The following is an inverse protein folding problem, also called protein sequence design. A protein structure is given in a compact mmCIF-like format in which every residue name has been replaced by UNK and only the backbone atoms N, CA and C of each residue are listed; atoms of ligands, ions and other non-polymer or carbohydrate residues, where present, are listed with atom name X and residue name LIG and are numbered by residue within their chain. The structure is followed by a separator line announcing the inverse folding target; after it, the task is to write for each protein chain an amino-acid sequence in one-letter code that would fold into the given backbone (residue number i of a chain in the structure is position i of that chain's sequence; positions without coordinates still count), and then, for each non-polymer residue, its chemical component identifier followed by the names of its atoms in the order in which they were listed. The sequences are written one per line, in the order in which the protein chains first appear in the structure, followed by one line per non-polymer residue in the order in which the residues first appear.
data_IF_516007860154
#
_entry.id   IF_516007860154
#
_cell.length_a   1.000
_cell.length_b   1.000
_cell.length_c   1.000
_cell.angle_alpha   90.00
_cell.angle_beta   90.00
_cell.angle_gamma   90.00
#
_symmetry.space_group_name_H-M   'P 1'
#
loop_
_entity.id
_entity.type
_entity.pdbx_description
1 polymer ?
#
# COMPACT_ATOMS: atom_id res chain seq x y z
N UNK A 1 -6.66 5.12 -19.31
CA UNK A 1 -7.62 5.15 -17.88
C UNK A 1 -6.57 4.81 -16.91
N UNK A 2 -6.34 5.08 -15.44
CA UNK A 2 -5.83 4.95 -14.53
C UNK A 2 -5.69 3.27 -14.11
N UNK A 3 -4.69 2.59 -13.79
CA UNK A 3 -4.30 0.82 -13.72
C UNK A 3 -5.59 1.15 -11.97
N UNK A 4 -6.47 0.02 -11.93
CA UNK A 4 -7.33 -0.34 -10.52
C UNK A 4 -6.84 -1.57 -9.84
N UNK A 5 -5.92 -1.54 -9.03
CA UNK A 5 -5.50 -2.97 -8.51
C UNK A 5 -6.86 -3.47 -7.90
N UNK A 6 -7.74 -2.66 -6.96
CA UNK A 6 -9.14 -3.35 -6.91
C UNK A 6 -10.11 -4.01 -7.68
N UNK A 7 -9.85 -3.43 -8.89
CA UNK A 7 -10.73 -3.55 -10.05
C UNK A 7 -10.01 -4.89 -10.40
N UNK A 8 -8.72 -4.69 -11.07
CA UNK A 8 -7.79 -5.54 -11.83
C UNK A 8 -7.85 -7.27 -10.67
N UNK A 9 -7.43 -6.99 -9.47
CA UNK A 9 -7.40 -7.98 -8.57
C UNK A 9 -8.07 -8.17 -7.64
N UNK A 10 -9.63 -8.51 -7.82
CA UNK A 10 -10.61 -8.41 -7.15
C UNK A 10 -10.76 -9.78 -6.04
N UNK A 11 -9.76 -10.64 -6.28
CA UNK A 11 -9.72 -12.08 -5.39
C UNK A 11 -8.78 -11.67 -4.29
N UNK A 12 -8.05 -10.45 -4.28
CA UNK A 12 -7.03 -10.25 -3.21
C UNK A 12 -7.98 -8.82 -2.32
N UNK A 13 -8.75 -7.91 -2.95
CA UNK A 13 -8.98 -6.50 -2.65
C UNK A 13 -10.63 -6.94 -2.44
N UNK A 14 -11.26 -7.97 -3.01
CA UNK A 14 -13.17 -8.23 -2.90
C UNK A 14 -13.46 -9.38 -2.30
N UNK A 15 -12.50 -9.70 -1.50
CA UNK A 15 -12.91 -11.18 -1.09
C UNK A 15 -14.46 -11.36 -0.21
N UNK A 16 -15.12 -12.41 -0.60
CA UNK A 16 -16.37 -13.04 -0.25
C UNK A 16 -16.53 -12.73 1.48
N UNK A 17 -17.62 -12.87 2.63
CA UNK A 17 -17.71 -13.09 3.48
C UNK A 17 -17.54 -14.54 3.60
N UNK A 18 -17.11 -15.21 2.91
CA UNK A 18 -16.54 -16.89 2.75
C UNK A 18 -14.88 -17.21 3.00
N UNK A 19 -14.30 -17.85 4.18
CA UNK A 19 -12.78 -18.15 3.88
C UNK A 19 -12.56 -18.96 2.75
N UNK A 20 -11.39 -18.46 1.87
CA UNK A 20 -11.02 -19.44 0.81
C UNK A 20 -9.52 -19.26 0.41
N UNK A 21 -8.90 -20.24 0.16
CA UNK A 21 -7.51 -19.77 -0.37
C UNK A 21 -6.94 -19.48 -1.61
N UNK A 22 -6.30 -18.76 -1.32
CA UNK A 22 -5.62 -17.82 -2.23
C UNK A 22 -3.84 -17.53 -2.39
N UNK A 23 -3.62 -17.68 -3.99
CA UNK A 23 -2.26 -18.37 -3.66
C UNK A 23 -1.63 -16.22 -4.52
N UNK A 24 -1.32 -15.52 -3.78
CA UNK A 24 -0.93 -14.50 -3.38
C UNK A 24 0.89 -14.11 -4.53
N UNK A 25 0.42 -13.42 -5.78
CA UNK A 25 1.56 -13.48 -6.13
C UNK A 25 3.00 -12.58 -5.83
N UNK A 26 3.67 -12.59 -6.13
CA UNK A 26 5.26 -11.76 -5.64
C UNK A 26 4.51 -10.05 -6.16
N UNK A 27 4.89 -9.16 -5.19
CA UNK A 27 4.54 -7.31 -5.83
C UNK A 27 5.40 -6.64 -5.01
N UNK A 28 5.48 -5.84 -5.41
CA UNK A 28 6.07 -4.39 -4.76
C UNK A 28 5.73 -3.58 -4.19
N UNK A 29 6.33 -3.11 -3.08
CA UNK A 29 5.29 -2.53 -1.64
C UNK A 29 6.61 -1.49 -1.68
N UNK A 30 5.91 -0.24 -0.94
CA UNK A 30 7.02 0.55 -0.15
C UNK A 30 5.86 0.48 1.45
N UNK A 31 7.03 0.44 1.94
CA UNK A 31 6.83 -0.45 3.43
C UNK A 31 7.70 0.56 4.19
N UNK A 32 7.23 0.77 5.52
CA UNK A 32 7.78 1.71 6.48
C UNK A 32 7.91 0.32 7.83
N UNK A 33 8.95 -0.22 7.84
CA UNK A 33 8.94 -0.86 9.27
C UNK A 33 8.98 -0.08 10.62
N UNK A 34 8.03 -0.66 11.99
CA UNK A 34 7.74 -0.13 12.94
C UNK A 34 7.29 -0.89 14.19
N UNK A 35 7.34 -0.46 15.38
CA UNK A 35 6.66 -1.17 16.68
C UNK A 35 5.78 -0.05 16.96
N UNK A 36 5.02 -0.42 18.07
CA UNK A 36 4.33 0.13 19.06
C UNK A 36 2.42 0.07 18.65
N UNK A 37 2.21 1.11 19.64
CA UNK A 37 0.67 1.26 19.53
C UNK A 37 0.04 2.54 18.09
N UNK A 38 -0.65 1.42 17.34
CA UNK A 38 -0.96 2.70 16.24
C UNK A 38 -2.20 3.36 16.97
N UNK A 39 -2.53 3.51 18.13
CA UNK A 39 -3.18 4.44 17.93
C UNK A 39 -3.05 5.67 19.27
N UNK A 40 -1.30 5.36 19.31
CA UNK A 40 -0.91 6.58 19.61
C UNK A 40 -1.05 7.88 18.84
N UNK A 41 -1.53 9.29 19.46
CA UNK A 41 -1.53 10.37 18.91
C UNK A 41 0.41 10.85 18.56
N UNK A 42 0.36 11.52 17.43
CA UNK A 42 1.74 11.49 16.80
C UNK A 42 2.35 10.43 17.09
N UNK A 43 1.91 9.52 17.48
CA UNK A 43 2.93 7.92 17.69
C UNK A 43 3.28 7.31 16.23
N UNK A 44 4.74 6.67 16.93
CA UNK A 44 5.22 5.73 15.46
C UNK A 44 3.86 5.51 14.10
N UNK A 45 3.48 4.85 14.57
CA UNK A 45 2.20 4.39 13.15
C UNK A 45 1.73 5.66 12.30
N UNK A 46 1.33 6.54 13.09
CA UNK A 46 0.65 7.71 11.86
C UNK A 46 1.77 8.53 11.89
N UNK A 47 2.97 8.35 12.17
CA UNK A 47 4.15 9.31 11.24
C UNK A 47 4.35 8.60 10.01
N UNK A 48 4.37 6.96 10.08
CA UNK A 48 4.67 6.06 9.30
C UNK A 48 3.54 6.27 8.00
N UNK A 49 2.32 6.42 8.45
CA UNK A 49 1.12 6.41 7.63
C UNK A 49 1.74 8.17 6.58
N UNK A 50 1.98 8.63 7.78
CA UNK A 50 2.29 9.93 6.71
C UNK A 50 3.48 9.85 5.94
N UNK A 51 4.10 9.25 5.97
CA UNK A 51 5.65 9.05 5.37
C UNK A 51 5.02 8.22 3.51
N UNK A 52 4.50 7.10 4.25
CA UNK A 52 4.24 5.86 3.20
C UNK A 52 3.24 6.66 1.64
N UNK A 53 2.18 7.84 2.44
CA UNK A 53 1.50 8.70 1.58
C UNK A 53 2.22 9.57 0.98
N UNK A 54 2.86 10.70 1.53
CA UNK A 54 3.63 11.34 0.73
C UNK A 54 4.01 10.88 -0.11
N UNK A 55 4.61 9.68 -0.12
CA UNK A 55 6.24 8.85 -1.13
C UNK A 55 4.91 8.18 -2.18
N UNK A 56 3.86 7.66 -1.65
CA UNK A 56 2.87 7.37 -2.73
C UNK A 56 2.19 8.47 -3.72
N UNK A 57 1.98 9.28 -3.16
CA UNK A 57 1.42 10.83 -3.95
C UNK A 57 2.10 11.12 -4.70
N UNK A 58 3.70 11.65 -4.07
CA UNK A 58 4.63 11.93 -4.95
C UNK A 58 4.79 11.07 -6.56
N UNK A 59 5.13 9.62 -6.10
CA UNK A 59 5.17 8.80 -7.24
C UNK A 59 4.25 8.60 -8.34
N UNK A 60 2.51 8.40 -7.64
CA UNK A 60 1.39 8.57 -8.66
C UNK A 60 1.08 10.18 -9.32
N UNK A 61 1.83 11.19 -8.71
CA UNK A 61 2.11 12.70 -9.69
C UNK A 61 2.88 12.78 -10.45
N UNK A 62 4.16 12.35 -10.63
CA UNK A 62 5.09 12.52 -11.48
C UNK A 62 5.03 12.52 -12.55
N UNK A 63 4.01 12.36 -13.50
CA UNK A 63 3.59 12.26 -14.50
C UNK A 63 3.21 13.84 -15.26
N UNK A 64 2.60 14.41 -13.96
CA UNK A 64 2.15 16.05 -14.18
C UNK A 64 3.72 16.64 -14.05
N UNK A 65 4.58 15.83 -14.21
CA UNK A 65 6.06 16.89 -13.97
C UNK A 65 6.96 16.95 -15.73
N UNK A 66 7.71 17.27 -15.31
CA UNK A 66 8.57 17.20 -16.53
C UNK A 66 9.70 16.32 -16.58
N UNK A 67 9.59 15.66 -15.39
CA UNK A 67 11.05 14.42 -15.30
C UNK A 67 9.80 12.74 -15.59
N UNK A 68 9.90 12.07 -16.33
CA UNK A 68 9.87 11.13 -16.77
C UNK A 68 9.85 9.69 -16.02
N UNK A 69 9.34 9.15 -14.96
CA UNK A 69 9.96 7.84 -14.51
C UNK A 69 9.65 6.72 -15.68
N UNK A 70 11.08 6.11 -15.75
CA UNK A 70 10.98 4.58 -16.76
C UNK A 70 10.18 3.89 -16.73
N UNK A 71 9.23 3.14 -17.57
CA UNK A 71 8.39 2.47 -17.25
C UNK A 71 7.11 2.86 -16.60
N UNK A 72 7.01 3.87 -15.81
CA UNK A 72 6.19 4.52 -15.05
C UNK A 72 4.35 4.29 -15.81
N UNK A 73 3.32 3.68 -15.23
CA UNK A 73 2.31 3.99 -16.10
C UNK A 73 0.97 4.44 -14.57
N UNK A 74 0.41 5.10 -15.01
CA UNK A 74 -0.47 6.13 -14.08
C UNK A 74 -1.61 4.67 -13.42
N UNK A 75 -1.59 5.01 -12.20
CA UNK A 75 -2.25 3.94 -10.96
C UNK A 75 -3.28 4.47 -10.17
N UNK A 76 -4.30 4.25 -9.51
CA UNK A 76 -5.01 4.52 -8.76
C UNK A 76 -3.99 3.77 -7.22
N UNK A 77 -3.60 4.53 -5.97
CA UNK A 77 -3.09 4.35 -5.03
C UNK A 77 -4.01 3.38 -4.24
N UNK A 78 -3.20 2.04 -4.10
CA UNK A 78 -4.35 1.04 -3.36
C UNK A 78 -4.69 1.15 -1.93
N UNK A 79 -4.99 0.28 -1.26
CA UNK A 79 -5.19 0.13 0.07
C UNK A 79 -4.03 0.63 1.06
N UNK A 80 -4.12 0.59 2.31
CA UNK A 80 -2.68 0.98 3.44
C UNK A 80 -3.20 -0.76 3.32
N UNK A 81 -1.93 -1.17 3.61
CA UNK A 81 -2.20 -2.62 4.04
C UNK A 81 -0.78 -2.59 5.77
N UNK A 82 -0.95 -3.61 6.25
CA UNK A 82 -0.01 -3.95 7.45
C UNK A 82 0.28 -5.44 7.84
N UNK A 83 1.32 -5.63 7.93
CA UNK A 83 1.93 -6.92 8.21
C UNK A 83 2.02 -6.23 10.14
N UNK A 84 1.22 -7.27 10.66
CA UNK A 84 1.34 -7.36 12.82
C UNK A 84 1.76 -8.26 12.75
N UNK A 85 2.47 -8.40 13.88
CA UNK A 85 3.42 -9.69 15.12
C UNK A 85 4.04 -9.34 16.08
N UNK A 86 4.10 -10.00 16.97
CA UNK A 86 4.94 -10.20 18.10
C UNK A 86 6.23 -11.31 18.21
N UNK A 87 7.24 -10.53 18.63
CA UNK A 87 8.50 -11.64 18.40
C UNK A 87 8.01 -12.70 20.35
N UNK A 88 8.17 -14.24 19.79
CA UNK A 88 8.22 -14.82 21.02
C UNK A 88 6.74 -15.26 21.21
N UNK A 89 5.91 -14.70 20.08
CA UNK A 89 4.84 -15.48 20.30
C UNK A 89 3.92 -16.69 19.17
#
# INVERSE_FOLDING_TARGET
MAFDFKKEFKEFYMPKNKPEIVNVPKANYIAVRGKGNPNEEGGAYQQAISILYAVAYTLKMSYKTDYKIKGFFEYVVPPLEGFWWQDDV
#
